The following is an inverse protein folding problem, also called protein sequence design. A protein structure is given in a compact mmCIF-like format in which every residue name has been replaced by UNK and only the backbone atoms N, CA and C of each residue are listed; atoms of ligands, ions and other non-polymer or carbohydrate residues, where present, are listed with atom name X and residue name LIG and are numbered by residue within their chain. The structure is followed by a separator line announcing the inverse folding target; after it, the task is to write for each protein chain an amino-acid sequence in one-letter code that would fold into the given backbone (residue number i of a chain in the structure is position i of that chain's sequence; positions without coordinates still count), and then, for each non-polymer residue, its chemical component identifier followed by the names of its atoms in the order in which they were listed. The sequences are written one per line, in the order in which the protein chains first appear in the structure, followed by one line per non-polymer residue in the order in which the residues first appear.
data_IF_058057070873
#
_entry.id   IF_058057070873
#
_cell.length_a   1.000
_cell.length_b   1.000
_cell.length_c   1.000
_cell.angle_alpha   90.00
_cell.angle_beta   90.00
_cell.angle_gamma   90.00
#
_symmetry.space_group_name_H-M   'P 1'
#
loop_
_entity.id
_entity.type
_entity.pdbx_description
1 polymer ?
#
# COMPACT_ATOMS: atom_id res chain seq x y z
N UNK A 1 7.75 42.54 -32.14
CA UNK A 1 7.42 41.85 -30.95
C UNK A 1 8.49 41.85 -30.08
N UNK A 2 8.18 42.66 -29.20
CA UNK A 2 8.91 43.55 -27.87
C UNK A 2 10.25 42.62 -27.78
N UNK A 3 11.31 42.73 -28.17
CA UNK A 3 12.69 42.05 -26.93
C UNK A 3 12.27 41.68 -25.64
N UNK A 4 11.83 42.49 -24.90
CA UNK A 4 11.38 41.95 -23.34
C UNK A 4 10.82 41.25 -23.21
N UNK A 5 9.88 41.05 -23.86
CA UNK A 5 8.81 39.95 -23.67
C UNK A 5 9.37 38.73 -23.97
N UNK A 6 10.32 38.26 -25.14
CA UNK A 6 11.16 36.92 -25.35
C UNK A 6 12.29 36.76 -23.69
N UNK A 7 12.45 37.82 -23.13
CA UNK A 7 13.25 37.59 -21.89
C UNK A 7 12.32 37.36 -20.95
N UNK A 8 11.34 37.82 -20.63
CA UNK A 8 10.54 37.19 -19.55
C UNK A 8 10.01 36.39 -19.81
N UNK A 9 9.43 35.59 -20.75
CA UNK A 9 9.14 34.33 -21.72
C UNK A 9 10.31 33.21 -21.22
N UNK A 10 11.70 33.44 -21.24
CA UNK A 10 12.54 32.53 -21.21
C UNK A 10 13.08 32.60 -19.34
N UNK A 11 12.73 33.52 -18.60
CA UNK A 11 13.14 33.48 -17.10
C UNK A 11 11.75 32.80 -16.65
N UNK A 12 10.02 33.11 -16.73
CA UNK A 12 9.68 31.58 -16.40
C UNK A 12 9.90 30.45 -16.74
N UNK A 13 10.05 29.99 -17.92
CA UNK A 13 10.48 28.61 -18.38
C UNK A 13 11.69 27.79 -17.66
N UNK A 14 12.26 28.70 -17.07
CA UNK A 14 13.46 28.36 -16.25
C UNK A 14 12.91 28.30 -14.82
N UNK A 15 12.33 28.70 -14.43
CA UNK A 15 11.85 28.89 -12.91
C UNK A 15 10.29 27.48 -13.02
N UNK A 16 9.52 27.79 -13.90
CA UNK A 16 9.03 26.36 -13.58
C UNK A 16 9.58 24.81 -13.95
N UNK A 17 10.34 24.67 -14.51
CA UNK A 17 11.65 23.73 -14.77
C UNK A 17 11.57 23.09 -13.07
N UNK A 18 12.78 24.30 -12.46
CA UNK A 18 12.85 24.41 -11.52
C UNK A 18 12.13 24.13 -10.45
N UNK A 19 10.52 24.47 -10.35
CA UNK A 19 9.56 24.66 -9.13
C UNK A 19 9.71 23.02 -10.02
N UNK A 20 9.17 22.41 -11.32
CA UNK A 20 8.57 20.75 -11.16
C UNK A 20 9.51 19.86 -10.47
N UNK A 21 10.96 20.48 -10.74
CA UNK A 21 11.99 19.58 -10.10
C UNK A 21 11.75 19.03 -8.68
N UNK A 22 11.67 20.05 -8.32
CA UNK A 22 11.33 20.73 -6.35
C UNK A 22 10.12 20.08 -6.03
N UNK A 23 9.35 20.15 -6.48
CA UNK A 23 7.94 19.13 -6.61
C UNK A 23 8.20 17.78 -6.45
N UNK A 24 8.56 17.25 -7.47
CA UNK A 24 8.82 15.71 -8.21
C UNK A 24 9.66 15.45 -6.46
N UNK A 25 10.92 16.03 -6.55
CA UNK A 25 11.83 15.28 -5.39
C UNK A 25 10.89 15.81 -4.04
N UNK A 26 10.45 16.41 -3.32
CA UNK A 26 9.37 16.33 -2.77
C UNK A 26 8.40 15.44 -2.63
N UNK A 27 7.55 15.03 -3.40
CA UNK A 27 6.93 14.39 -3.47
C UNK A 27 7.27 12.72 -3.42
N UNK A 28 8.37 12.33 -4.01
CA UNK A 28 9.07 10.97 -3.80
C UNK A 28 9.64 11.03 -1.94
N UNK A 29 10.08 11.92 -1.54
CA UNK A 29 10.49 11.95 -0.09
C UNK A 29 9.60 11.38 0.47
N UNK A 30 8.27 11.75 0.43
CA UNK A 30 7.14 11.38 1.34
C UNK A 30 6.57 9.69 0.89
N UNK A 31 7.15 9.34 -0.22
CA UNK A 31 7.02 7.91 -0.29
C UNK A 31 7.61 6.90 0.47
N UNK A 32 7.26 6.29 1.78
CA UNK A 32 7.96 5.43 2.09
C UNK A 32 7.41 3.96 1.51
N UNK A 33 8.16 3.85 0.35
CA UNK A 33 8.06 2.36 -0.20
C UNK A 33 8.89 2.08 0.81
N UNK A 34 7.95 0.77 1.44
CA UNK A 34 8.24 -0.56 2.22
C UNK A 34 8.83 -1.59 1.00
N UNK A 35 9.93 -1.56 0.38
CA UNK A 35 10.60 -2.77 -0.57
C UNK A 35 11.21 -3.57 0.17
N UNK A 36 10.29 -4.50 1.06
CA UNK A 36 10.81 -5.59 0.96
C UNK A 36 9.89 -6.67 0.35
N UNK A 37 10.30 -6.47 -0.86
CA UNK A 37 10.43 -7.43 -2.08
C UNK A 37 11.68 -8.55 -1.51
N UNK A 38 10.62 -9.51 -1.10
CA UNK A 38 11.14 -11.23 -0.49
C UNK A 38 10.72 -11.54 -1.38
N UNK A 39 10.93 -12.28 -2.31
CA UNK A 39 10.89 -13.22 -3.63
C UNK A 39 10.42 -14.65 -2.78
N UNK A 40 9.81 -14.79 -2.22
CA UNK A 40 9.30 -16.05 -1.54
C UNK A 40 8.28 -17.04 -2.87
N UNK A 41 8.90 -18.11 -3.26
CA UNK A 41 8.99 -19.02 -3.81
C UNK A 41 7.10 -19.18 -3.66
N UNK A 42 5.88 -18.70 -4.29
CA UNK A 42 4.73 -19.24 -4.24
C UNK A 42 4.83 -20.96 -3.71
N UNK A 43 4.60 -21.33 -2.63
CA UNK A 43 4.85 -22.76 -2.22
C UNK A 43 2.83 -22.68 -1.72
N UNK A 44 2.54 -23.08 -2.62
CA UNK A 44 1.01 -23.60 -2.47
C UNK A 44 0.67 -24.49 -1.05
N UNK A 45 -0.28 -23.50 -0.18
CA UNK A 45 -0.64 -23.66 0.81
C UNK A 45 -1.26 -25.02 1.66
N UNK A 46 -0.34 -25.47 2.43
CA UNK A 46 -1.08 -26.77 2.68
C UNK A 46 -1.88 -26.21 4.23
N UNK A 47 -3.62 -26.32 4.94
CA UNK A 47 -3.77 -25.85 5.63
C UNK A 47 -3.83 -26.00 6.90
N UNK A 48 -2.43 -26.59 7.49
CA UNK A 48 -2.25 -27.37 8.77
C UNK A 48 -1.53 -25.69 9.57
N UNK A 49 -1.17 -24.74 9.47
CA UNK A 49 -0.81 -23.49 10.09
C UNK A 49 -1.65 -22.60 10.64
N UNK A 50 -1.52 -22.48 11.37
CA UNK A 50 -2.47 -21.87 12.94
C UNK A 50 -2.10 -20.22 12.68
N UNK A 51 -1.48 -19.79 11.99
CA UNK A 51 -1.04 -18.52 11.87
C UNK A 51 -1.50 -17.65 10.09
N UNK A 52 -1.88 -18.57 9.06
CA UNK A 52 -2.63 -18.34 8.15
C UNK A 52 -3.83 -18.34 8.22
N UNK A 53 -4.76 -17.22 7.98
CA UNK A 53 -6.15 -16.86 7.45
C UNK A 53 -6.22 -16.90 5.89
N UNK A 54 -7.25 -17.49 5.50
CA UNK A 54 -7.41 -17.00 4.01
C UNK A 54 -9.20 -16.81 4.11
N UNK A 55 -9.32 -16.37 2.98
CA UNK A 55 -10.81 -16.52 2.74
C UNK A 55 -10.76 -16.45 1.06
N UNK A 56 -12.09 -16.17 -0.04
CA UNK A 56 -12.01 -16.28 -1.06
C UNK A 56 -11.26 -15.13 -1.99
N UNK A 57 -10.73 -14.47 -1.69
CA UNK A 57 -10.27 -12.96 -1.76
C UNK A 57 -8.51 -12.82 -1.49
N UNK A 58 -8.47 -13.20 -0.25
CA UNK A 58 -7.32 -12.53 0.38
C UNK A 58 -6.81 -13.84 1.28
N UNK A 59 -5.40 -14.09 0.73
CA UNK A 59 -4.95 -15.14 2.27
C UNK A 59 -4.10 -14.14 2.90
N UNK A 60 -4.10 -14.11 4.32
CA UNK A 60 -3.27 -13.18 5.09
C UNK A 60 -2.21 -14.32 5.81
N UNK A 61 -0.87 -14.12 6.22
CA UNK A 61 -0.13 -15.13 6.68
C UNK A 61 1.00 -14.24 7.89
N UNK A 62 0.14 -14.80 9.37
CA UNK A 62 1.28 -13.94 10.54
C UNK A 62 2.21 -14.67 10.27
N UNK A 63 3.82 -13.78 10.17
CA UNK A 63 4.90 -13.87 10.08
C UNK A 63 5.91 -13.83 11.52
N UNK A 64 6.69 -14.63 11.90
CA UNK A 64 7.70 -14.31 12.50
C UNK A 64 7.85 -12.77 12.59
N UNK A 65 8.67 -12.25 14.05
CA UNK A 65 8.96 -10.91 14.16
C UNK A 65 7.36 -9.65 13.72
N UNK A 66 6.43 -10.04 13.89
CA UNK A 66 5.45 -9.34 14.12
C UNK A 66 4.96 -8.80 12.17
N UNK A 67 5.81 -9.45 11.61
CA UNK A 67 5.49 -9.09 10.29
C UNK A 67 4.15 -10.20 9.27
N UNK A 68 3.19 -9.53 8.80
CA UNK A 68 2.51 -9.96 7.98
C UNK A 68 2.38 -9.96 7.10
N UNK A 69 1.92 -10.90 5.95
CA UNK A 69 2.02 -11.07 4.57
C UNK A 69 0.61 -11.43 3.96
N UNK A 70 0.03 -10.31 3.16
CA UNK A 70 -1.07 -10.19 2.34
C UNK A 70 -1.22 -10.03 0.84
N UNK A 71 -1.78 -11.41 0.89
CA UNK A 71 -1.77 -12.09 -0.72
C UNK A 71 -2.83 -12.09 -1.31
N UNK A 72 -3.25 -11.47 -2.55
CA UNK A 72 -4.48 -10.86 -2.80
C UNK A 72 -4.67 -12.43 -3.58
N UNK A 73 -5.70 -13.25 -3.60
CA UNK A 73 -5.90 -14.69 -4.59
C UNK A 73 -6.08 -14.31 -5.57
N UNK A 74 -7.35 -13.03 -5.75
CA UNK A 74 -8.10 -12.90 -7.21
C UNK A 74 -8.11 -11.17 -6.88
N UNK A 75 -7.74 -10.56 -8.47
CA UNK A 75 -8.08 -9.00 -8.37
C UNK A 75 -9.10 -9.01 -7.86
N UNK A 76 -8.57 -7.73 -6.78
CA UNK A 76 -10.05 -6.79 -6.19
C UNK A 76 -10.66 -6.04 -8.05
N UNK A 77 -12.05 -5.66 -7.16
CA UNK A 77 -12.48 -4.79 -8.49
C UNK A 77 -12.13 -3.13 -8.29
N UNK A 78 -11.21 -3.50 -7.68
CA UNK A 78 -11.01 -1.82 -7.44
C UNK A 78 -9.26 -2.07 -7.41
N UNK A 79 -8.46 -0.79 -8.17
CA UNK A 79 -7.16 -0.65 -8.56
C UNK A 79 -6.89 0.44 -6.68
N UNK A 80 -7.96 0.35 -5.96
CA UNK A 80 -7.54 1.36 -4.92
C UNK A 80 -8.07 1.02 -3.76
N UNK A 81 -7.51 0.14 -3.02
CA UNK A 81 -7.58 -0.41 -1.74
C UNK A 81 -6.87 -0.67 -0.93
N UNK A 82 -7.18 -0.07 0.45
CA UNK A 82 -6.10 -0.20 1.64
C UNK A 82 -6.37 -0.81 2.22
N UNK A 83 -5.28 -1.38 2.74
CA UNK A 83 -5.46 -2.07 4.55
C UNK A 83 -5.31 -1.31 5.35
N UNK A 84 -6.20 -1.43 6.77
CA UNK A 84 -6.38 -1.00 7.55
C UNK A 84 -6.35 -2.42 8.69
N UNK A 85 -5.61 -2.16 9.90
CA UNK A 85 -5.11 -2.74 11.13
C UNK A 85 -6.32 -2.31 11.94
N UNK A 86 -6.82 -2.78 12.97
CA UNK A 86 -7.49 -2.46 13.92
C UNK A 86 -7.31 -3.45 15.33
N UNK A 87 -6.79 -2.25 16.51
CA UNK A 87 -6.09 -2.71 17.55
C UNK A 87 -7.47 -3.02 18.40
N UNK A 88 -7.07 -3.90 19.54
CA UNK A 88 -7.89 -4.08 20.63
C UNK A 88 -9.08 -2.80 21.33
N UNK A 89 -8.33 -1.73 21.22
CA UNK A 89 -9.04 -0.54 21.95
C UNK A 89 -9.65 0.19 20.47
N UNK A 90 -10.34 -0.52 19.37
CA UNK A 90 -10.90 0.01 18.18
C UNK A 90 -10.29 1.23 17.38
N UNK A 91 -9.16 1.62 17.67
CA UNK A 91 -8.43 2.17 16.68
C UNK A 91 -7.64 1.65 15.86
N UNK A 92 -8.33 2.54 14.55
CA UNK A 92 -7.78 1.72 13.00
C UNK A 92 -6.72 2.47 12.85
N UNK A 93 -5.52 1.39 11.86
CA UNK A 93 -4.11 2.08 11.72
C UNK A 93 -4.24 1.95 10.13
N UNK A 94 -3.45 2.85 9.30
CA UNK A 94 -3.28 2.65 7.92
C UNK A 94 -2.21 1.39 7.99
N UNK A 95 -2.24 0.37 7.34
CA UNK A 95 -1.15 -0.57 7.17
C UNK A 95 -0.07 0.05 5.97
N UNK A 96 -1.16 -0.21 4.30
CA UNK A 96 -0.66 0.16 3.27
C UNK A 96 -2.03 -0.01 1.93
N UNK A 97 -1.37 0.17 0.93
CA UNK A 97 -2.57 -0.14 -0.65
C UNK A 97 -1.93 -1.74 -0.69
N UNK A 98 -3.04 -2.55 -1.29
CA UNK A 98 -2.65 -3.52 -2.03
C UNK A 98 -3.92 -3.28 -3.34
N UNK A 99 -2.92 -3.36 -4.41
CA UNK A 99 -3.40 -3.09 -5.72
C UNK A 99 -3.25 -4.37 -6.91
N UNK A 100 -2.66 -5.47 -6.40
CA UNK A 100 -2.30 -6.85 -7.19
C UNK A 100 -2.50 -8.14 -7.27
N UNK A 101 -3.13 -8.81 -7.51
CA UNK A 101 -3.23 -10.70 -7.23
C UNK A 101 -1.93 -11.14 -7.64
N UNK A 102 -1.54 -12.20 -6.68
CA UNK A 102 -0.75 -13.19 -6.99
C UNK A 102 0.81 -12.98 -6.15
N UNK A 103 0.66 -11.37 -5.81
CA UNK A 103 1.64 -11.11 -5.18
C UNK A 103 1.50 -10.48 -3.39
N UNK A 104 2.51 -11.16 -2.71
CA UNK A 104 2.60 -11.58 -1.07
C UNK A 104 2.60 -9.67 -1.10
N UNK A 105 2.22 -9.22 -0.42
CA UNK A 105 2.64 -7.41 0.04
C UNK A 105 3.46 -8.18 1.80
N UNK A 106 4.27 -7.58 2.26
CA UNK A 106 4.76 -7.64 3.76
C UNK A 106 4.81 -6.16 4.19
N UNK A 107 4.18 -6.07 5.85
CA UNK A 107 4.01 -5.16 6.40
C UNK A 107 4.48 -5.39 7.90
N UNK A 108 5.92 -4.68 8.49
CA UNK A 108 5.74 -4.86 9.87
C UNK A 108 5.06 -4.38 10.84
N UNK A 109 4.78 -5.01 11.50
CA UNK A 109 3.40 -4.28 12.88
C UNK A 109 4.32 -3.92 13.40
N UNK A 110 4.14 -2.83 13.63
CA UNK A 110 4.58 -1.80 15.18
C UNK A 110 3.71 -2.00 16.12
N UNK A 111 2.40 -2.48 16.34
CA UNK A 111 1.63 -2.59 17.26
C UNK A 111 0.80 -4.20 16.99
N UNK A 112 0.03 -4.85 18.36
CA UNK A 112 -0.62 -5.62 18.31
C UNK A 112 -2.17 -5.31 17.70
N UNK A 113 -2.07 -6.23 16.27
CA UNK A 113 -3.56 -5.70 15.59
C UNK A 113 -4.41 -6.84 15.87
N UNK A 114 -5.31 -6.76 16.03
CA UNK A 114 -6.41 -8.06 15.70
C UNK A 114 -7.04 -8.33 15.13
N UNK A 115 -7.37 -7.24 14.08
CA UNK A 115 -8.13 -7.43 13.10
C UNK A 115 -7.68 -6.38 11.81
N UNK A 116 -7.36 -6.64 10.29
CA UNK A 116 -7.32 -6.91 9.02
C UNK A 116 -8.38 -6.44 8.52
N UNK A 117 -8.63 -5.65 7.83
CA UNK A 117 -10.16 -5.14 7.35
C UNK A 117 -9.37 -4.49 5.56
N UNK A 118 -10.17 -4.99 4.46
CA UNK A 118 -9.40 -4.17 3.35
C UNK A 118 -10.43 -3.02 2.66
N UNK A 119 -10.39 -2.10 2.60
CA UNK A 119 -11.48 -1.38 2.33
C UNK A 119 -11.37 -0.84 0.75
N UNK A 120 -12.35 -0.70 -0.07
CA UNK A 120 -12.27 -0.11 -1.51
C UNK A 120 -12.55 1.71 -0.59
N UNK A 121 -11.97 2.83 -0.79
CA UNK A 121 -11.65 4.11 -0.72
C UNK A 121 -12.68 4.56 -1.59
N UNK A 122 -12.38 4.25 -3.04
CA UNK A 122 -13.23 4.60 -4.02
C UNK A 122 -15.45 4.49 -3.67
N UNK A 123 -15.26 3.20 -3.59
CA UNK A 123 -16.47 2.67 -2.84
C UNK A 123 -17.33 2.72 -1.64
N UNK A 124 -16.22 3.28 -0.72
CA UNK A 124 -16.20 3.70 0.15
C UNK A 124 -17.32 2.51 1.11
N UNK A 125 -16.61 1.04 0.76
CA UNK A 125 -17.06 0.07 1.12
C UNK A 125 -15.99 -1.40 1.90
N UNK A 126 -16.26 -1.71 2.68
CA UNK A 126 -15.34 -3.14 3.54
C UNK A 126 -15.60 -3.94 2.23
N UNK A 127 -14.27 -4.28 1.71
CA UNK A 127 -14.14 -5.41 1.26
C UNK A 127 -14.34 -7.09 1.61
N UNK A 128 -13.61 -6.93 2.68
CA UNK A 128 -13.08 -8.43 3.48
C UNK A 128 -12.22 -7.96 5.31
N UNK A 129 -12.94 -8.99 5.54
CA UNK A 129 -12.11 -8.59 7.20
C UNK A 129 -11.73 -10.07 7.66
N UNK A 130 -10.42 -9.54 8.53
CA UNK A 130 -10.39 -10.97 9.03
C UNK A 130 -9.72 -11.03 10.54
N UNK A 131 -10.11 -11.39 11.31
CA UNK A 131 -9.90 -11.21 12.67
C UNK A 131 -8.42 -12.69 13.04
N UNK A 132 -7.86 -12.49 14.05
CA UNK A 132 -6.70 -13.01 14.24
C UNK A 132 -7.27 -13.94 16.07
#
# INVERSE_FOLDING_TARGET
MDLKQRKTHRIIWFVLTITITVFMFFSIKELHFNTHTSEKLITQATPSNPNIKYNDLVEIELLQNKTISITLIKPLKSSFSLVYGRKKNGKEILLSQVFNSGKAHYFSLKENIVEIAIYDTLKQKEITKIKF
#
